data_IF_150668805561
#
_entry.id   IF_150668805561
#
_cell.length_a   1.000
_cell.length_b   1.000
_cell.length_c   1.000
_cell.angle_alpha   90.00
_cell.angle_beta   90.00
_cell.angle_gamma   90.00
#
_symmetry.space_group_name_H-M   'P 1'
#
loop_
_entity.id
_entity.type
_entity.pdbx_description
1 polymer ?
#
# COMPACT_ATOMS: atom_id res chain seq x y z
N UNK A 1 -11.26 40.72 5.38
CA UNK A 1 -11.81 41.69 6.58
C UNK A 1 -11.93 43.21 5.67
N UNK A 2 -11.19 43.85 5.23
CA UNK A 2 -11.21 45.49 4.78
C UNK A 2 -11.45 45.42 3.36
N UNK A 3 -11.00 44.25 2.49
CA UNK A 3 -11.55 44.41 0.85
C UNK A 3 -13.10 44.28 0.85
N UNK A 4 -13.76 43.70 2.12
CA UNK A 4 -15.32 43.87 2.06
C UNK A 4 -16.04 44.67 3.20
N UNK A 5 -15.14 45.73 3.89
CA UNK A 5 -15.32 46.64 4.56
C UNK A 5 -15.88 45.85 5.54
N UNK A 6 -15.81 44.75 6.16
CA UNK A 6 -16.60 44.01 7.37
C UNK A 6 -17.79 42.85 7.05
N UNK A 7 -17.78 43.18 5.81
CA UNK A 7 -19.25 42.20 5.81
C UNK A 7 -18.66 40.90 5.07
N UNK A 8 -19.24 39.83 6.54
CA UNK A 8 -19.19 39.05 6.58
C UNK A 8 -19.71 37.60 5.77
N UNK A 9 -21.16 38.11 5.91
CA UNK A 9 -21.57 37.59 4.77
C UNK A 9 -21.39 37.12 3.44
N UNK A 10 -20.40 38.43 2.70
CA UNK A 10 -19.79 38.28 1.39
C UNK A 10 -18.93 37.96 1.88
N UNK A 11 -17.52 37.55 2.98
CA UNK A 11 -16.88 36.84 3.11
C UNK A 11 -16.93 35.65 2.61
N UNK A 12 -17.92 34.73 3.74
CA UNK A 12 -18.74 33.49 4.02
C UNK A 12 -19.01 33.11 2.64
N UNK A 13 -19.61 33.85 1.73
CA UNK A 13 -20.13 33.77 0.24
C UNK A 13 -18.89 33.36 -0.82
N UNK A 14 -17.61 34.05 -0.37
CA UNK A 14 -16.34 33.70 -0.80
C UNK A 14 -16.09 32.84 -0.94
N UNK A 15 -16.01 31.68 0.77
CA UNK A 15 -15.08 30.46 1.51
C UNK A 15 -16.11 29.91 0.05
N UNK A 16 -17.40 29.44 0.37
CA UNK A 16 -18.75 28.69 0.02
C UNK A 16 -18.61 28.56 -1.60
N UNK A 17 -17.97 29.75 -2.58
CA UNK A 17 -17.45 29.99 -3.90
C UNK A 17 -16.42 28.93 -4.30
N UNK A 18 -15.65 29.73 -3.25
CA UNK A 18 -14.26 28.43 -3.74
C UNK A 18 -13.93 27.23 -3.12
N UNK A 19 -14.72 26.69 -1.99
CA UNK A 19 -14.98 25.59 -1.88
C UNK A 19 -15.72 24.70 -2.67
N UNK A 20 -16.55 25.29 -3.53
CA UNK A 20 -17.71 24.54 -4.34
C UNK A 20 -16.96 24.54 -5.45
N UNK A 21 -16.03 25.21 -6.26
CA UNK A 21 -15.10 25.20 -7.36
C UNK A 21 -14.09 24.17 -7.18
N UNK A 22 -13.63 24.06 -5.89
CA UNK A 22 -12.60 23.01 -5.91
C UNK A 22 -13.14 21.43 -5.67
N UNK A 23 -14.42 21.41 -5.47
CA UNK A 23 -15.08 20.21 -5.09
C UNK A 23 -15.47 19.51 -3.58
N UNK A 24 -15.02 20.59 -2.86
CA UNK A 24 -14.84 20.24 -1.46
C UNK A 24 -16.18 20.43 -0.90
N UNK A 25 -16.79 20.01 0.29
CA UNK A 25 -17.90 20.12 0.83
C UNK A 25 -17.74 20.87 1.88
N UNK A 26 -18.88 21.76 2.04
CA UNK A 26 -19.01 22.94 3.16
C UNK A 26 -18.35 23.20 4.28
N UNK A 27 -18.55 22.16 4.85
CA UNK A 27 -18.42 21.65 5.80
C UNK A 27 -16.35 21.22 6.21
N UNK A 28 -15.83 21.32 5.30
CA UNK A 28 -14.56 20.99 4.85
C UNK A 28 -13.12 22.25 5.12
N UNK A 29 -14.27 23.68 4.96
CA UNK A 29 -14.07 24.70 5.34
C UNK A 29 -14.07 25.20 6.77
N UNK A 30 -12.36 25.18 6.98
CA UNK A 30 -12.06 25.95 8.24
C UNK A 30 -12.16 27.44 8.67
N UNK A 31 -13.65 27.46 9.78
CA UNK A 31 -13.95 29.13 9.85
C UNK A 31 -12.74 29.99 10.37
N UNK A 32 -11.56 29.50 10.73
CA UNK A 32 -10.22 29.91 11.43
C UNK A 32 -9.26 29.55 11.02
N UNK A 33 -8.36 29.94 10.51
CA UNK A 33 -6.83 28.91 10.40
C UNK A 33 -5.92 30.19 10.80
N UNK A 34 -4.40 29.60 11.12
CA UNK A 34 -3.51 30.17 11.10
C UNK A 34 -2.67 30.17 9.98
N UNK A 35 -1.72 30.02 9.76
CA UNK A 35 -0.30 29.99 8.80
C UNK A 35 -0.52 29.07 7.98
N UNK A 36 -0.89 27.98 8.49
CA UNK A 36 -0.70 26.06 7.74
C UNK A 36 -2.06 25.87 8.49
N UNK A 37 -2.81 25.21 7.88
CA UNK A 37 -3.32 24.26 7.76
C UNK A 37 -2.81 22.67 8.27
N UNK A 38 -3.73 22.45 9.08
CA UNK A 38 -3.66 21.10 10.32
C UNK A 38 -2.62 19.76 9.55
N UNK A 39 -1.63 20.00 9.77
CA UNK A 39 -0.65 18.66 9.42
C UNK A 39 -1.26 17.52 9.63
N UNK A 40 -2.31 17.25 10.27
CA UNK A 40 -3.14 15.95 9.83
C UNK A 40 -3.46 15.26 8.66
N UNK A 41 -3.68 16.81 7.88
CA UNK A 41 -3.97 16.57 6.55
C UNK A 41 -2.74 15.38 5.53
N UNK A 42 -1.65 15.89 6.16
CA UNK A 42 -0.36 15.12 5.52
C UNK A 42 -0.43 14.23 6.07
N UNK A 43 -0.89 13.56 7.11
CA UNK A 43 -0.80 12.21 7.75
C UNK A 43 -1.72 11.58 7.01
N UNK A 44 -2.79 12.17 6.86
CA UNK A 44 -4.26 11.23 6.10
C UNK A 44 -3.74 10.34 4.97
N UNK A 45 -2.93 11.78 4.14
CA UNK A 45 -2.15 11.51 2.71
C UNK A 45 -1.14 10.16 2.64
N UNK A 46 -0.20 10.59 3.69
CA UNK A 46 0.63 9.24 3.58
C UNK A 46 0.04 7.95 4.22
N UNK A 47 -0.88 8.04 5.06
CA UNK A 47 -1.24 6.76 5.48
C UNK A 47 -2.37 5.84 4.33
N UNK A 48 -3.11 7.11 3.56
CA UNK A 48 -3.35 5.94 2.02
C UNK A 48 -2.42 5.75 1.44
N UNK A 49 -1.34 6.28 1.03
CA UNK A 49 -0.09 5.96 0.17
C UNK A 49 0.47 4.91 0.41
N UNK A 50 0.54 4.62 2.41
CA UNK A 50 0.86 3.50 2.83
C UNK A 50 0.28 2.22 2.79
N UNK A 51 -1.42 2.39 2.93
CA UNK A 51 -2.49 1.41 2.84
C UNK A 51 -1.73 0.82 1.17
N UNK A 52 -2.19 1.45 0.12
CA UNK A 52 -1.41 1.44 -1.21
C UNK A 52 -0.20 0.33 -1.26
N UNK A 53 0.51 0.73 -0.61
CA UNK A 53 2.02 0.10 -0.28
C UNK A 53 1.76 -1.37 0.32
N UNK A 54 1.01 -1.40 1.60
CA UNK A 54 0.79 -2.79 2.01
C UNK A 54 0.57 -3.73 1.27
N UNK A 55 -0.46 -3.53 0.24
CA UNK A 55 -1.26 -4.39 -0.04
C UNK A 55 -0.26 -4.60 -1.72
N UNK A 56 0.59 -3.87 -2.00
CA UNK A 56 1.58 -3.90 -3.15
C UNK A 56 2.81 -5.07 -2.62
N UNK A 57 3.21 -4.85 -1.25
CA UNK A 57 4.37 -6.15 -0.49
C UNK A 57 3.84 -7.19 -0.14
N UNK A 58 2.18 -7.05 0.12
CA UNK A 58 1.97 -8.52 0.05
C UNK A 58 1.87 -9.41 -1.02
N UNK A 59 0.99 -8.52 -1.98
CA UNK A 59 1.47 -9.70 -3.62
C UNK A 59 3.14 -9.79 -3.73
N UNK A 60 3.83 -8.75 -3.69
CA UNK A 60 5.11 -9.29 -4.07
C UNK A 60 5.69 -10.44 -2.90
N UNK A 61 5.22 -10.18 -2.02
CA UNK A 61 5.92 -11.22 -0.76
C UNK A 61 5.43 -12.75 -1.16
N UNK A 62 4.30 -12.87 -1.66
CA UNK A 62 3.47 -13.96 -2.21
C UNK A 62 4.00 -14.42 -3.71
N UNK A 63 4.08 -13.45 -4.63
CA UNK A 63 5.21 -14.09 -5.58
C UNK A 63 6.56 -14.43 -5.63
N UNK A 64 7.31 -13.79 -4.39
CA UNK A 64 8.48 -14.34 -3.77
C UNK A 64 8.48 -15.81 -3.30
N UNK A 65 7.41 -16.51 -2.28
CA UNK A 65 7.40 -17.65 -2.13
C UNK A 65 6.97 -18.56 -3.52
N UNK A 66 6.11 -17.92 -4.23
CA UNK A 66 5.90 -18.66 -5.16
C UNK A 66 6.69 -18.88 -6.04
N UNK A 67 7.29 -18.37 -6.23
CA UNK A 67 8.82 -18.27 -7.25
C UNK A 67 9.73 -19.16 -6.75
N UNK A 68 9.89 -19.36 -5.38
CA UNK A 68 10.88 -19.96 -4.44
C UNK A 68 10.41 -21.81 -4.45
N UNK A 69 9.23 -21.74 -4.81
CA UNK A 69 8.10 -22.88 -5.36
C UNK A 69 8.04 -23.22 -6.37
N UNK A 70 8.86 -22.63 -7.63
CA UNK A 70 8.74 -22.84 -8.75
C UNK A 70 7.32 -22.97 -9.67
N UNK A 71 6.65 -22.21 -8.98
CA UNK A 71 4.75 -22.17 -9.63
C UNK A 71 4.62 -21.10 -10.41
N UNK A 72 5.23 -19.94 -9.56
CA UNK A 72 5.04 -18.45 -10.56
C UNK A 72 7.31 -17.79 -10.72
N UNK A 73 6.50 -16.80 -11.56
CA UNK A 73 8.20 -15.93 -11.56
C UNK A 73 7.39 -14.64 -11.93
N UNK A 74 8.36 -13.85 -11.68
CA UNK A 74 8.30 -12.40 -12.32
C UNK A 74 8.31 -12.28 -13.43
N UNK A 75 8.19 -11.51 -14.65
CA UNK A 75 8.77 -11.49 -16.19
C UNK A 75 10.33 -11.62 -15.71
N UNK A 76 11.29 -12.13 -17.12
CA UNK A 76 12.64 -12.04 -16.83
C UNK A 76 12.26 -12.09 -18.15
N UNK A 77 13.69 -10.35 -18.47
CA UNK A 77 13.63 -9.98 -19.61
C UNK A 77 14.97 -10.26 -20.31
N UNK A 78 14.74 -10.81 -21.78
CA UNK A 78 16.17 -11.19 -22.84
C UNK A 78 17.31 -10.84 -22.17
N UNK A 79 17.32 -9.41 -21.77
CA UNK A 79 18.89 -9.25 -21.79
C UNK A 79 19.24 -8.70 -20.41
N UNK A 80 18.52 -9.44 -19.43
CA UNK A 80 18.61 -9.74 -17.92
C UNK A 80 19.76 -10.87 -17.21
N UNK A 81 20.56 -9.98 -16.76
CA UNK A 81 21.66 -11.69 -16.03
C UNK A 81 21.26 -11.69 -14.65
N UNK A 82 20.37 -13.06 -14.69
CA UNK A 82 19.90 -13.33 -13.29
C UNK A 82 21.09 -13.45 -11.77
N UNK A 83 22.33 -13.82 -12.49
CA UNK A 83 23.89 -13.94 -12.04
C UNK A 83 24.26 -14.32 -13.02
N UNK A 84 25.89 -13.82 -12.63
CA UNK A 84 26.93 -13.68 -13.46
C UNK A 84 27.90 -15.13 -12.95
N UNK A 85 27.53 -15.84 -11.74
CA UNK A 85 27.88 -16.90 -11.95
C UNK A 85 26.95 -18.50 -11.65
N UNK A 86 25.64 -18.72 -11.68
CA UNK A 86 24.84 -18.76 -11.71
C UNK A 86 23.94 -18.71 -12.60
N UNK A 87 23.93 -19.01 -14.02
CA UNK A 87 23.28 -18.68 -14.96
C UNK A 87 21.39 -18.83 -14.95
N UNK A 88 21.29 -20.00 -14.48
CA UNK A 88 19.79 -20.87 -14.52
C UNK A 88 19.18 -19.61 -12.74
N UNK A 89 19.98 -19.15 -11.96
CA UNK A 89 19.06 -18.52 -10.66
C UNK A 89 18.46 -17.37 -11.71
N UNK A 90 17.52 -17.79 -11.09
CA UNK A 90 16.57 -16.24 -11.10
C UNK A 90 15.99 -15.87 -9.94
N UNK A 91 16.29 -14.80 -9.66
CA UNK A 91 15.37 -13.95 -8.51
C UNK A 91 14.45 -13.17 -8.89
N UNK A 92 13.55 -13.07 -7.61
CA UNK A 92 12.27 -12.12 -7.76
C UNK A 92 12.77 -10.88 -7.51
N UNK A 93 13.60 -9.89 -8.34
CA UNK A 93 13.90 -8.93 -7.83
C UNK A 93 13.47 -7.60 -7.93
N UNK A 94 12.25 -7.37 -8.77
CA UNK A 94 11.56 -6.45 -8.78
C UNK A 94 10.75 -6.79 -7.43
N UNK A 95 9.88 -7.87 -7.36
CA UNK A 95 9.24 -7.90 -5.93
C UNK A 95 9.74 -7.73 -4.31
N UNK A 96 11.29 -7.95 -4.54
CA UNK A 96 12.41 -7.81 -3.56
C UNK A 96 12.18 -6.26 -3.76
N UNK A 97 12.26 -5.23 -4.27
CA UNK A 97 12.32 -4.10 -4.54
C UNK A 97 10.84 -3.59 -3.79
N UNK A 98 10.11 -4.28 -4.87
CA UNK A 98 8.34 -3.43 -4.01
C UNK A 98 8.34 -3.89 -2.77
N UNK A 99 8.72 -4.88 -2.13
CA UNK A 99 9.51 -4.64 -0.45
C UNK A 99 9.80 -3.89 0.33
N UNK A 100 11.03 -3.75 -0.64
CA UNK A 100 11.82 -2.54 0.17
C UNK A 100 11.03 -1.63 0.39
N UNK A 101 10.97 -0.78 -0.71
CA UNK A 101 10.02 0.74 -0.62
C UNK A 101 8.90 0.76 -0.25
N UNK A 102 8.33 -0.11 -0.13
CA UNK A 102 7.01 -0.42 0.61
C UNK A 102 7.40 -0.22 2.10
N UNK A 103 8.53 -0.52 2.41
CA UNK A 103 8.78 -0.84 3.74
C UNK A 103 8.94 0.73 4.15
N UNK A 104 9.96 1.17 3.62
CA UNK A 104 10.05 2.64 3.37
C UNK A 104 9.00 3.49 3.37
N UNK A 105 8.27 3.38 2.45
CA UNK A 105 6.65 4.16 2.83
C UNK A 105 6.03 4.26 3.92
N UNK A 106 5.89 2.95 4.39
CA UNK A 106 4.88 2.58 5.76
C UNK A 106 5.03 2.94 6.84
N UNK A 107 6.91 3.33 7.04
CA UNK A 107 7.61 4.30 7.96
C UNK A 107 7.46 5.10 8.04
N UNK A 108 7.28 6.06 6.55
CA UNK A 108 7.60 7.54 6.12
C UNK A 108 6.11 7.76 6.61
N UNK A 109 5.39 7.55 7.15
CA UNK A 109 3.74 8.00 7.81
C UNK A 109 4.19 8.45 8.98
N UNK A 110 5.15 7.87 9.50
CA UNK A 110 5.31 8.55 11.62
C UNK A 110 5.73 9.86 11.18
N UNK A 111 6.39 10.38 10.28
CA UNK A 111 6.91 11.65 10.17
C UNK A 111 5.77 13.08 10.08
N UNK A 112 4.94 12.75 9.39
CA UNK A 112 3.93 13.36 9.38
C UNK A 112 2.57 13.48 10.76
N UNK A 113 2.71 11.77 11.14
CA UNK A 113 2.05 12.05 12.31
C UNK A 113 2.53 12.36 13.70
N UNK A 114 3.99 12.42 13.96
CA UNK A 114 5.15 13.25 14.82
C UNK A 114 4.64 14.61 14.88
N UNK A 115 4.59 15.04 13.24
CA UNK A 115 4.77 16.78 13.15
C UNK A 115 3.50 17.45 13.87
N UNK A 116 2.26 16.54 13.29
CA UNK A 116 0.70 16.91 13.67
C UNK A 116 0.87 17.08 15.74
N UNK A 117 1.43 15.96 16.26
CA UNK A 117 1.34 15.88 17.65
C UNK A 117 1.97 16.95 18.11
N UNK A 118 3.31 17.66 17.62
CA UNK A 118 4.16 18.91 18.03
C UNK A 118 3.60 19.81 17.26
N UNK A 119 2.71 19.95 16.39
CA UNK A 119 2.31 21.34 15.61
C UNK A 119 1.86 22.09 17.21
N UNK A 120 2.51 23.42 17.15
CA UNK A 120 2.18 24.64 17.47
C UNK A 120 0.39 24.98 17.29
N UNK A 121 -0.08 26.42 17.54
CA UNK A 121 -1.18 26.64 17.41
C UNK A 121 -1.30 27.04 16.42
N UNK A 122 -0.45 28.06 15.69
CA UNK A 122 -0.24 28.09 14.15
C UNK A 122 0.82 27.03 13.43
N UNK A 123 1.86 27.13 13.65
CA UNK A 123 2.90 26.57 13.18
C UNK A 123 4.04 26.66 14.16
N UNK A 124 5.19 25.70 13.63
CA UNK A 124 6.47 25.33 14.17
C UNK A 124 7.67 25.75 12.77
N UNK A 125 8.56 26.02 12.53
CA UNK A 125 10.03 25.72 11.56
C UNK A 125 10.25 24.80 11.32
N UNK A 126 10.46 23.69 12.26
CA UNK A 126 10.18 22.23 12.35
C UNK A 126 9.45 21.23 11.19
N UNK A 127 8.15 21.92 11.24
CA UNK A 127 7.04 21.08 10.64
C UNK A 127 7.23 21.28 8.55
N UNK A 128 7.48 22.43 8.47
CA UNK A 128 8.20 22.81 7.17
C UNK A 128 9.16 22.04 6.65
N UNK A 129 10.28 21.99 7.55
CA UNK A 129 11.28 21.03 6.98
C UNK A 129 10.85 19.52 6.06
N UNK A 130 10.51 18.54 7.62
CA UNK A 130 10.39 17.61 7.84
C UNK A 130 9.51 17.47 6.30
N UNK A 131 7.98 17.90 6.74
CA UNK A 131 6.90 17.83 5.27
C UNK A 131 7.45 17.89 3.61
N UNK A 132 8.47 18.59 3.63
CA UNK A 132 9.27 18.52 2.39
C UNK A 132 9.96 17.43 1.78
N UNK A 133 10.35 16.74 2.62
CA UNK A 133 11.30 15.51 2.41
C UNK A 133 10.28 14.70 2.86
N UNK A 134 9.30 14.16 4.07
CA UNK A 134 8.53 12.99 3.63
C UNK A 134 7.64 13.05 2.77
N UNK A 135 6.50 13.94 2.51
CA UNK A 135 5.79 14.08 1.30
C UNK A 135 6.51 14.00 -0.01
N UNK A 136 7.04 14.30 -0.09
CA UNK A 136 8.18 13.94 -1.81
C UNK A 136 8.29 12.91 -1.76
N UNK A 137 9.09 12.40 -0.86
CA UNK A 137 9.42 10.96 -0.89
C UNK A 137 8.25 9.77 -0.87
N UNK A 138 7.37 9.84 -0.06
CA UNK A 138 6.20 9.02 -0.12
C UNK A 138 5.77 8.95 -1.26
N UNK A 139 5.17 10.30 -2.36
CA UNK A 139 5.10 10.35 -3.41
C UNK A 139 6.09 9.64 -4.60
N UNK A 140 6.98 9.53 -4.48
CA UNK A 140 8.18 9.58 -5.31
C UNK A 140 8.29 7.52 -5.11
N UNK A 141 8.03 6.98 -4.03
CA UNK A 141 7.95 5.74 -3.49
C UNK A 141 6.61 5.13 -3.85
N UNK A 142 5.70 5.86 -3.88
CA UNK A 142 4.54 4.92 -4.09
C UNK A 142 4.26 4.84 -5.58
N UNK A 143 4.80 6.12 -6.26
CA UNK A 143 5.24 6.29 -8.02
C UNK A 143 5.74 4.75 -8.31
N UNK A 144 6.87 5.17 -8.01
CA UNK A 144 8.02 3.93 -8.04
C UNK A 144 7.40 2.36 -7.77
N UNK A 145 6.82 2.17 -7.11
CA UNK A 145 6.20 0.78 -6.17
C UNK A 145 5.24 0.37 -7.48
N UNK A 146 4.48 1.18 -7.57
CA UNK A 146 3.41 1.13 -8.59
C UNK A 146 3.90 0.88 -10.25
N UNK A 147 4.28 1.33 -10.63
CA UNK A 147 5.36 1.31 -11.85
C UNK A 147 6.15 -0.58 -11.62
N UNK A 148 6.73 -0.69 -10.61
CA UNK A 148 7.16 -2.04 -10.83
C UNK A 148 6.25 -2.57 -10.70
N UNK A 149 5.13 -2.58 -10.11
CA UNK A 149 4.02 -3.49 -9.69
C UNK A 149 3.02 -3.51 -11.32
N UNK A 150 2.96 -2.49 -12.09
CA UNK A 150 2.63 -3.02 -13.47
C UNK A 150 3.38 -3.82 -13.87
N UNK A 151 5.01 -3.77 -14.30
CA UNK A 151 5.76 -4.05 -15.10
C UNK A 151 5.59 -5.63 -14.29
N UNK A 152 5.58 -6.09 -13.19
CA UNK A 152 5.51 -7.28 -12.53
C UNK A 152 4.41 -7.77 -13.18
N UNK A 153 3.52 -7.21 -12.73
CA UNK A 153 1.66 -8.08 -13.24
C UNK A 153 1.85 -8.38 -15.07
N UNK A 154 2.07 -7.26 -15.76
CA UNK A 154 1.80 -7.86 -17.18
C UNK A 154 2.29 -8.56 -17.87
N UNK A 155 3.79 -9.19 -17.24
CA UNK A 155 4.57 -10.69 -17.61
C UNK A 155 4.76 -11.63 -16.28
N UNK A 156 3.91 -11.91 -15.66
CA UNK A 156 3.80 -13.33 -14.63
C UNK A 156 3.75 -14.53 -15.51
N UNK A 157 4.24 -14.93 -15.01
CA UNK A 157 4.77 -16.38 -15.44
C UNK A 157 4.67 -17.50 -14.59
N UNK A 158 3.34 -18.18 -15.53
CA UNK A 158 2.94 -19.17 -14.08
C UNK A 158 3.54 -20.65 -14.72
N UNK A 159 3.64 -21.49 -13.78
CA UNK A 159 4.00 -23.30 -14.39
C UNK A 159 3.05 -24.09 -14.13
N UNK A 160 1.95 -24.36 -14.46
CA UNK A 160 0.97 -24.68 -14.35
C UNK A 160 1.25 -26.87 -14.07
N UNK A 161 2.05 -26.95 -14.29
CA UNK A 161 2.24 -28.95 -14.41
C UNK A 161 2.98 -28.41 -13.03
N UNK A 162 3.82 -27.48 -12.67
CA UNK A 162 4.56 -27.49 -11.08
C UNK A 162 3.31 -27.66 -10.31
N UNK A 163 2.38 -26.60 -10.42
CA UNK A 163 1.50 -26.27 -9.81
C UNK A 163 0.52 -27.01 -9.63
N UNK A 164 0.00 -27.89 -10.60
CA UNK A 164 -0.42 -29.37 -10.63
C UNK A 164 0.04 -30.92 -9.68
N UNK A 165 1.66 -31.01 -9.84
CA UNK A 165 2.04 -31.55 -9.47
C UNK A 165 2.10 -31.53 -7.65
N UNK A 166 2.20 -30.22 -7.68
CA UNK A 166 1.92 -30.37 -5.57
C UNK A 166 0.72 -30.13 -5.50
N UNK A 167 -0.10 -29.80 -6.08
CA UNK A 167 -1.86 -30.38 -5.78
C UNK A 167 -1.97 -31.67 -5.91
N UNK A 168 -1.38 -32.78 -6.52
CA UNK A 168 -1.78 -33.78 -6.49
C UNK A 168 -1.17 -34.59 -5.48
N UNK A 169 0.03 -33.95 -4.76
CA UNK A 169 0.67 -34.79 -3.74
C UNK A 169 0.10 -33.89 -2.35
N UNK A 170 -0.54 -33.36 -2.05
CA UNK A 170 -1.28 -33.02 -1.63
C UNK A 170 -2.75 -33.84 -0.75
N UNK A 171 -3.21 -33.41 -2.44
CA UNK A 171 -5.11 -33.58 -2.59
C UNK A 171 -5.48 -34.98 -1.81
N UNK A 172 -4.57 -36.18 -1.55
CA UNK A 172 -5.01 -36.91 -0.96
C UNK A 172 -5.57 -36.51 0.22
N UNK A 173 -4.48 -36.20 1.12
CA UNK A 173 -4.78 -35.36 2.58
C UNK A 173 -5.91 -34.50 2.79
N UNK A 174 -6.38 -33.79 1.72
CA UNK A 174 -7.43 -32.52 1.59
C UNK A 174 -8.59 -32.81 1.98
N UNK A 175 -8.53 -33.76 1.82
CA UNK A 175 -10.27 -34.93 1.82
C UNK A 175 -10.24 -35.14 3.19
N UNK A 176 -9.47 -34.96 4.29
CA UNK A 176 -9.35 -35.37 5.27
C UNK A 176 -10.48 -34.84 6.21
N UNK A 177 -10.88 -33.77 6.11
CA UNK A 177 -11.99 -33.24 6.81
C UNK A 177 -13.25 -34.21 6.69
N UNK A 178 -13.64 -34.22 5.10
CA UNK A 178 -14.95 -34.69 4.91
C UNK A 178 -15.04 -35.97 4.84
N UNK A 179 -13.87 -37.08 4.62
CA UNK A 179 -13.77 -38.34 5.43
C UNK A 179 -13.61 -38.34 7.05
N UNK A 180 -13.30 -37.53 8.08
CA UNK A 180 -13.65 -37.76 9.16
C UNK A 180 -15.16 -37.20 9.55
N UNK A 181 -15.35 -36.23 8.83
CA UNK A 181 -17.18 -35.54 8.93
C UNK A 181 -17.78 -36.80 8.64
N UNK A 182 -17.81 -36.92 7.56
CA UNK A 182 -19.11 -38.35 7.41
C UNK A 182 -18.78 -39.78 8.08
N UNK A 183 -17.33 -40.00 8.57
CA UNK A 183 -17.28 -40.82 9.78
C UNK A 183 -17.91 -40.30 10.90
N UNK A 184 -17.74 -39.63 11.24
CA UNK A 184 -18.46 -39.25 12.29
C UNK A 184 -19.85 -39.18 13.03
N UNK A 185 -20.28 -38.81 11.26
CA UNK A 185 -21.92 -38.65 11.20
C UNK A 185 -22.36 -40.02 11.37
N UNK A 186 -22.03 -40.89 10.16
CA UNK A 186 -22.30 -42.28 9.83
C UNK A 186 -21.90 -43.73 10.07
N UNK A 187 -20.75 -43.31 11.09
CA UNK A 187 -20.13 -44.65 11.73
C UNK A 187 -20.23 -44.05 13.43
N UNK A 188 -21.45 -44.34 13.91
CA UNK A 188 -21.01 -44.23 15.53
C UNK A 188 -21.01 -45.47 15.72
N UNK A 189 -20.12 -45.43 16.47
CA UNK A 189 -19.43 -46.84 16.95
C UNK A 189 -20.41 -46.87 18.46
N UNK A 190 -20.82 -48.35 18.46
CA UNK A 190 -22.00 -48.44 19.54
C UNK A 190 -21.00 -48.22 20.47
N UNK A 191 -21.60 -47.57 21.63
CA UNK A 191 -21.16 -47.00 22.81
C UNK A 191 -21.42 -48.03 23.67
N UNK A 192 -20.62 -49.11 24.14
CA UNK A 192 -21.26 -50.11 25.32
C UNK A 192 -20.95 -49.29 26.26
#
# INVERSE_FOLDING_TARGET
MELFKGDADKIRAVDASIAKEMGFAPDAVIPVSGQTYSRKVDAFILNALAGIAQSCMKFATDLRLLANFKEMEEPFEKNQIGSSAMPYKRNPMRCERICALSRYLMVDVLNPSFTTGTQWFERTLDDSANKRVAMAEGFLAADAILNIMLNVTDGIVVYPKVVRSRLMAELPFMASENIMTVSYTHLTLPTT
#
